data_IF_710127601508
#
_entry.id   IF_710127601508
#
_cell.length_a   1.000
_cell.length_b   1.000
_cell.length_c   1.000
_cell.angle_alpha   90.00
_cell.angle_beta   90.00
_cell.angle_gamma   90.00
#
_symmetry.space_group_name_H-M   'P 1'
#
loop_
_entity.id
_entity.type
_entity.pdbx_description
1 polymer ?
#
# COMPACT_ATOMS: atom_id res chain seq x y z
N UNK A 1 -7.71 -15.61 -17.02
CA UNK A 1 -7.75 -14.33 -17.62
C UNK A 1 -7.17 -13.22 -16.80
N UNK A 2 -6.28 -12.56 -16.85
CA UNK A 2 -5.65 -11.60 -15.89
C UNK A 2 -6.25 -11.24 -14.96
N UNK A 3 -7.53 -10.43 -15.13
CA UNK A 3 -7.88 -9.51 -14.51
C UNK A 3 -8.87 -10.24 -13.63
N UNK A 4 -8.73 -11.66 -13.33
CA UNK A 4 -9.94 -12.91 -12.59
C UNK A 4 -8.59 -12.99 -11.61
N UNK A 5 -7.91 -13.48 -12.24
CA UNK A 5 -6.59 -14.18 -10.90
C UNK A 5 -5.80 -12.59 -10.24
N UNK A 6 -5.95 -11.68 -10.70
CA UNK A 6 -5.82 -10.54 -10.09
C UNK A 6 -7.02 -9.42 -9.01
N UNK A 7 -8.25 -10.00 -9.62
CA UNK A 7 -9.30 -10.34 -8.33
C UNK A 7 -9.54 -11.17 -7.31
N UNK A 8 -9.25 -12.64 -7.56
CA UNK A 8 -8.97 -13.07 -6.70
C UNK A 8 -7.60 -13.04 -5.75
N UNK A 9 -6.39 -12.51 -6.67
CA UNK A 9 -5.47 -12.15 -5.39
C UNK A 9 -5.81 -11.30 -4.31
N UNK A 10 -6.35 -10.33 -4.82
CA UNK A 10 -6.57 -9.20 -3.88
C UNK A 10 -7.50 -9.20 -3.14
N UNK A 11 -8.76 -9.99 -3.09
CA UNK A 11 -9.43 -10.50 -2.30
C UNK A 11 -8.72 -11.93 -1.14
N UNK A 12 -7.64 -12.40 -1.86
CA UNK A 12 -7.18 -13.40 -0.70
C UNK A 12 -5.94 -12.59 -0.24
N UNK A 13 -5.38 -11.72 -0.47
CA UNK A 13 -4.20 -10.91 0.06
C UNK A 13 -4.62 -9.97 1.49
N UNK A 14 -5.70 -9.95 1.22
CA UNK A 14 -6.42 -8.56 1.81
C UNK A 14 -7.52 -9.11 2.73
N UNK A 15 -8.02 -10.70 2.63
CA UNK A 15 -8.96 -11.19 2.90
C UNK A 15 -9.78 -11.14 4.69
N UNK A 16 -8.72 -10.53 5.43
CA UNK A 16 -8.91 -9.93 6.74
C UNK A 16 -9.53 -8.80 6.98
N UNK A 17 -9.05 -7.66 6.18
CA UNK A 17 -9.36 -6.12 5.71
C UNK A 17 -10.86 -6.01 5.61
N UNK A 18 -11.24 -5.07 5.96
CA UNK A 18 -12.89 -4.88 5.71
C UNK A 18 -12.35 -3.59 4.90
N UNK A 19 -13.46 -3.13 3.46
CA UNK A 19 -13.33 -2.61 2.24
C UNK A 19 -12.08 -2.10 1.81
N UNK A 20 -11.87 -3.27 0.83
CA UNK A 20 -10.67 -3.37 0.72
C UNK A 20 -11.21 -2.44 -0.82
N UNK A 21 -11.64 -3.20 -1.78
CA UNK A 21 -12.35 -2.88 -3.16
C UNK A 21 -12.97 -2.06 -3.25
N UNK A 22 -12.71 -0.63 -4.18
CA UNK A 22 -13.63 0.07 -3.93
C UNK A 22 -13.65 0.80 -5.43
N UNK A 23 -13.47 0.04 -6.31
CA UNK A 23 -13.15 -0.41 -7.79
C UNK A 23 -12.73 -1.71 -8.41
N UNK A 24 -13.68 -1.73 -9.31
CA UNK A 24 -13.88 -2.98 -9.87
C UNK A 24 -14.77 -3.08 -10.97
N UNK A 25 -13.64 -2.75 -12.34
CA UNK A 25 -14.29 -2.49 -13.65
C UNK A 25 -13.38 -3.43 -14.31
N UNK A 26 -14.33 -4.48 -14.87
CA UNK A 26 -13.73 -5.66 -15.90
C UNK A 26 -13.32 -5.11 -16.88
N UNK A 27 -14.34 -4.38 -17.72
CA UNK A 27 -14.52 -4.18 -19.23
C UNK A 27 -13.41 -2.88 -19.36
N UNK A 28 -13.38 -1.78 -18.21
CA UNK A 28 -11.89 -0.95 -18.37
C UNK A 28 -10.75 -1.51 -18.00
N UNK A 29 -10.96 -2.62 -17.33
CA UNK A 29 -9.38 -3.24 -17.22
C UNK A 29 -8.93 -2.95 -15.39
N UNK A 30 -9.82 -2.55 -14.64
CA UNK A 30 -9.17 -1.51 -13.36
C UNK A 30 -9.63 -1.85 -12.14
N UNK A 31 -8.81 -2.39 -11.20
CA UNK A 31 -9.13 -3.07 -9.94
C UNK A 31 -8.80 -2.02 -8.81
N UNK A 32 -9.51 -0.79 -8.53
CA UNK A 32 -8.75 -0.26 -6.57
C UNK A 32 -9.06 -0.41 -5.49
N UNK A 33 -8.37 -0.97 -4.52
CA UNK A 33 -8.06 -0.98 -3.36
C UNK A 33 -7.84 -0.04 -2.62
N UNK A 34 -8.32 -0.03 -1.51
CA UNK A 34 -7.77 0.79 -0.30
C UNK A 34 -7.33 -0.07 1.07
N UNK A 35 -6.46 -0.13 1.50
CA UNK A 35 -5.95 -1.18 2.61
C UNK A 35 -5.06 0.02 3.52
N UNK A 36 -4.54 -0.60 4.97
CA UNK A 36 -4.18 -0.08 5.64
C UNK A 36 -2.93 -1.40 6.19
N UNK A 37 -1.92 -0.87 6.45
CA UNK A 37 -0.80 -1.25 8.07
C UNK A 37 -0.89 -0.63 9.26
N UNK A 38 -0.50 -1.62 10.33
CA UNK A 38 -0.51 -0.69 11.37
C UNK A 38 0.79 -0.45 11.51
N UNK A 39 1.09 0.94 12.30
CA UNK A 39 2.30 1.99 12.59
C UNK A 39 2.59 2.01 14.10
N UNK A 40 3.74 1.77 13.99
CA UNK A 40 4.26 2.10 15.38
C UNK A 40 6.47 1.81 15.08
N UNK A 41 6.57 2.95 16.15
CA UNK A 41 8.09 3.03 15.89
C UNK A 41 8.62 2.17 16.65
N UNK A 42 8.04 1.07 17.79
CA UNK A 42 8.20 0.63 19.23
C UNK A 42 9.34 0.99 20.18
N UNK A 43 9.28 2.52 19.84
CA UNK A 43 9.79 3.39 20.39
C UNK A 43 8.76 4.33 21.80
N UNK A 44 8.92 4.49 23.26
CA UNK A 44 8.09 5.28 24.03
C UNK A 44 7.83 6.62 23.71
N UNK A 45 9.29 6.97 22.94
CA UNK A 45 9.54 8.38 22.92
C UNK A 45 8.32 8.84 21.38
N UNK A 46 7.89 7.86 21.05
CA UNK A 46 7.29 8.19 19.89
C UNK A 46 5.56 7.30 19.51
N UNK A 47 5.21 7.49 20.80
CA UNK A 47 3.95 6.26 21.15
C UNK A 47 2.68 7.37 20.51
N UNK A 48 2.61 8.69 20.69
CA UNK A 48 1.59 9.41 19.98
C UNK A 48 1.81 9.44 18.76
N UNK A 49 2.50 8.99 17.69
CA UNK A 49 2.54 8.90 16.58
C UNK A 49 2.15 7.39 15.67
N UNK A 50 2.00 6.53 17.00
CA UNK A 50 0.83 4.90 16.43
C UNK A 50 0.01 4.91 15.91
N UNK A 51 -0.14 4.33 15.15
CA UNK A 51 -1.60 4.79 14.23
C UNK A 51 -1.76 3.35 13.43
N UNK A 52 -1.58 4.15 11.64
CA UNK A 52 -2.08 3.71 10.64
C UNK A 52 -1.70 3.87 9.52
N UNK A 53 -1.56 3.23 8.49
CA UNK A 53 -0.88 4.07 6.99
C UNK A 53 -1.56 3.23 6.34
N UNK A 54 -2.98 4.39 5.65
CA UNK A 54 -3.74 3.77 4.94
C UNK A 54 -3.27 3.64 3.53
N UNK A 55 -3.21 3.32 2.08
CA UNK A 55 -2.55 3.73 1.11
C UNK A 55 -3.70 2.54 -0.34
N UNK A 56 -4.04 3.49 -1.45
CA UNK A 56 -4.52 2.74 -2.50
C UNK A 56 -3.71 2.02 -3.42
N UNK A 57 -4.23 0.56 -3.81
CA UNK A 57 -3.62 -0.12 -4.46
C UNK A 57 -4.36 -0.01 -5.81
N UNK A 58 -3.63 0.45 -6.88
CA UNK A 58 -4.56 0.33 -8.34
C UNK A 58 -3.70 -0.58 -9.54
N UNK A 59 -4.52 -1.90 -9.96
CA UNK A 59 -4.05 -2.50 -10.87
C UNK A 59 -4.95 -2.29 -12.26
N UNK A 60 -3.81 -2.55 -12.98
CA UNK A 60 -4.83 -2.10 -14.28
C UNK A 60 -4.24 -2.99 -15.52
N UNK A 61 -4.96 -3.74 -16.44
CA UNK A 61 -4.75 -5.06 -17.37
C UNK A 61 -5.08 -4.40 -18.25
N UNK A 62 -4.14 -4.47 -19.39
CA UNK A 62 -4.16 -4.32 -20.53
C UNK A 62 -3.30 -5.17 -21.53
N UNK A 63 -3.87 -5.43 -22.83
CA UNK A 63 -3.38 -6.19 -23.75
C UNK A 63 -2.36 -7.27 -23.08
N UNK A 64 -2.94 -8.47 -22.33
CA UNK A 64 -1.72 -9.37 -21.93
C UNK A 64 -1.01 -9.25 -20.52
N UNK A 65 -0.83 -8.07 -20.05
CA UNK A 65 0.01 -7.71 -19.06
C UNK A 65 -0.54 -6.82 -18.18
N UNK A 66 -0.41 -6.78 -16.79
CA UNK A 66 -0.68 -5.42 -15.85
C UNK A 66 0.16 -4.95 -15.28
N UNK A 67 -0.81 -3.73 -14.67
CA UNK A 67 0.68 -2.62 -13.95
C UNK A 67 -0.02 -2.33 -12.76
N UNK A 68 0.64 -2.41 -11.51
CA UNK A 68 0.80 -1.49 -10.23
C UNK A 68 1.00 -0.88 -10.33
N UNK A 69 -0.50 0.24 -9.18
CA UNK A 69 0.43 1.08 -8.70
C UNK A 69 0.10 1.69 -7.30
N UNK A 70 1.05 1.98 -6.20
CA UNK A 70 0.73 2.47 -4.81
C UNK A 70 0.77 3.71 -4.52
N UNK A 71 -0.70 4.20 -3.96
CA UNK A 71 -0.82 5.90 -4.06
C UNK A 71 -1.14 6.24 -2.67
N UNK A 72 -0.99 7.18 -2.80
CA UNK A 72 -1.73 7.64 -1.39
C UNK A 72 -1.35 7.52 0.42
N UNK A 73 -0.31 7.02 0.59
CA UNK A 73 0.36 6.71 2.01
C UNK A 73 -0.60 7.78 2.71
N UNK A 74 -1.28 7.81 3.99
CA UNK A 74 -1.24 8.74 4.88
C UNK A 74 -1.60 7.71 6.48
N UNK A 75 -0.65 8.66 7.09
CA UNK A 75 -0.09 8.43 8.37
C UNK A 75 -1.77 9.09 9.15
N UNK A 76 -1.81 8.00 9.88
CA UNK A 76 -3.20 8.53 10.97
C UNK A 76 -3.08 7.81 12.25
N UNK A 77 -2.59 8.52 13.39
CA UNK A 77 -2.50 8.11 14.49
C UNK A 77 -4.02 8.00 15.29
N UNK A 78 -3.35 6.93 16.49
CA UNK A 78 -4.41 6.78 17.37
C UNK A 78 -5.21 7.82 17.62
N UNK A 79 -6.72 7.70 17.80
CA UNK A 79 -7.69 8.42 18.02
C UNK A 79 -7.71 8.82 19.95
N UNK A 80 -7.09 10.26 20.15
CA UNK A 80 -6.67 10.20 21.08
C UNK A 80 -5.80 10.68 21.69
N UNK A 81 -4.50 10.50 20.53
CA UNK A 81 -3.31 10.74 20.91
C UNK A 81 -3.03 12.43 20.24
N UNK A 82 -2.18 12.67 20.50
CA UNK A 82 -2.09 14.52 20.03
C UNK A 82 -1.95 14.43 18.83
N UNK A 83 -3.03 15.82 18.27
CA UNK A 83 -3.67 15.88 16.93
C UNK A 83 -1.99 16.19 16.20
N UNK A 84 -1.46 16.96 16.58
CA UNK A 84 0.02 17.62 15.95
C UNK A 84 0.72 16.17 15.91
N UNK A 85 0.84 15.15 16.33
CA UNK A 85 1.40 13.80 15.74
C UNK A 85 0.48 12.82 14.88
N UNK A 86 -0.49 13.47 14.31
CA UNK A 86 -0.99 13.14 13.11
C UNK A 86 -0.44 13.81 11.45
N UNK A 87 0.47 12.64 11.02
CA UNK A 87 1.59 13.45 10.03
C UNK A 87 0.72 13.34 8.57
N UNK A 88 -0.37 12.85 8.17
CA UNK A 88 -1.60 12.74 7.23
C UNK A 88 -0.63 12.54 5.93
N UNK A 89 -1.04 13.10 4.59
CA UNK A 89 -0.21 12.51 3.41
C UNK A 89 0.88 12.22 3.31
N UNK A 90 1.39 11.55 2.95
CA UNK A 90 2.90 11.23 2.54
C UNK A 90 3.53 11.79 1.17
N UNK A 91 4.02 12.80 1.50
CA UNK A 91 4.58 13.43 -0.24
C UNK A 91 5.88 12.91 0.00
N UNK A 92 6.06 13.35 -1.68
CA UNK A 92 7.71 13.22 -1.67
C UNK A 92 8.89 14.08 -1.33
N UNK A 93 8.07 14.99 -0.35
CA UNK A 93 8.96 15.74 0.08
C UNK A 93 10.19 15.05 1.11
N UNK A 94 11.20 15.65 2.00
CA UNK A 94 12.44 15.04 2.15
C UNK A 94 11.50 14.89 3.64
N UNK A 95 11.62 15.97 4.48
CA UNK A 95 10.94 16.48 5.47
C UNK A 95 9.76 16.80 5.52
N UNK A 96 8.92 16.74 6.94
CA UNK A 96 7.54 17.10 6.90
C UNK A 96 7.36 17.99 7.23
N UNK A 97 8.34 18.75 8.36
CA UNK A 97 8.13 20.02 8.48
C UNK A 97 9.95 20.74 8.79
N UNK A 98 10.17 22.33 8.25
CA UNK A 98 11.17 22.79 8.67
C UNK A 98 11.05 23.48 10.24
N UNK A 99 9.86 23.94 10.51
CA UNK A 99 9.48 24.34 11.57
C UNK A 99 9.22 23.80 13.09
N UNK A 100 9.19 24.51 14.46
CA UNK A 100 8.62 23.93 15.57
C UNK A 100 9.33 23.24 16.55
N UNK A 101 9.15 23.18 17.60
CA UNK A 101 9.53 22.78 18.51
C UNK A 101 9.88 20.82 18.48
N UNK A 102 8.42 20.38 17.77
CA UNK A 102 8.58 18.83 17.28
C UNK A 102 9.48 18.17 16.26
N UNK A 103 9.80 19.23 15.45
CA UNK A 103 10.68 18.87 13.92
C UNK A 103 11.35 17.84 13.85
N UNK A 104 12.24 17.79 14.96
CA UNK A 104 12.86 16.49 15.21
C UNK A 104 12.19 15.23 14.83
N UNK A 105 11.93 14.93 16.10
CA UNK A 105 10.17 14.17 16.13
C UNK A 105 9.36 13.89 14.79
N UNK A 106 8.99 14.79 14.51
CA UNK A 106 8.16 14.80 13.04
C UNK A 106 8.89 14.59 11.99
N UNK A 107 10.37 14.74 11.94
CA UNK A 107 10.91 14.35 10.63
C UNK A 107 11.41 12.85 10.40
N UNK A 108 11.38 12.45 12.41
CA UNK A 108 12.43 10.95 12.13
C UNK A 108 10.85 9.98 11.45
N UNK A 109 10.16 10.52 11.98
CA UNK A 109 8.65 9.51 12.16
C UNK A 109 8.35 9.58 10.37
N UNK A 110 8.72 10.47 10.03
CA UNK A 110 8.03 11.11 8.58
C UNK A 110 9.21 10.13 7.68
N UNK A 111 10.90 10.17 7.73
CA UNK A 111 11.49 9.35 7.11
C UNK A 111 10.98 7.71 7.13
N UNK A 112 10.44 7.40 8.36
CA UNK A 112 10.80 6.14 8.89
C UNK A 112 9.14 5.47 8.46
N UNK A 113 7.92 6.55 8.47
CA UNK A 113 6.79 6.09 7.32
C UNK A 113 7.10 5.59 5.71
N UNK A 114 8.21 6.14 5.31
CA UNK A 114 8.81 5.93 4.21
C UNK A 114 9.21 4.67 3.77
N UNK A 115 10.30 4.62 4.32
CA UNK A 115 11.24 3.15 4.58
C UNK A 115 10.03 1.84 4.82
N UNK A 116 8.83 2.29 5.86
CA UNK A 116 7.92 1.06 6.10
C UNK A 116 6.46 1.11 5.07
N UNK A 117 6.63 2.48 4.60
CA UNK A 117 6.10 2.39 2.83
C UNK A 117 6.53 1.22 2.20
N UNK A 118 7.85 1.66 1.96
CA UNK A 118 8.10 1.01 0.70
C UNK A 118 8.71 -0.05 0.71
N UNK A 119 8.85 -0.56 1.88
CA UNK A 119 8.68 -2.49 2.26
C UNK A 119 7.46 -2.92 2.01
N UNK A 120 6.11 -2.71 2.14
CA UNK A 120 5.05 -2.40 2.13
C UNK A 120 4.99 -2.85 0.68
N UNK A 121 5.01 -1.77 -0.25
CA UNK A 121 5.47 -1.98 -1.31
C UNK A 121 5.91 -2.89 -2.11
N UNK A 122 7.31 -3.31 -1.71
CA UNK A 122 7.90 -4.28 -2.33
C UNK A 122 7.47 -5.58 -2.26
N UNK A 123 6.91 -5.55 -0.92
CA UNK A 123 6.07 -7.05 -0.64
C UNK A 123 5.31 -7.34 -1.84
N UNK A 124 4.51 -5.79 -1.54
CA UNK A 124 2.87 -6.52 -2.54
C UNK A 124 4.01 -6.83 -3.82
N UNK A 125 4.41 -5.99 -4.67
CA UNK A 125 5.20 -6.26 -5.92
C UNK A 125 5.11 -7.32 -6.22
N UNK A 126 6.33 -7.84 -5.11
CA UNK A 126 7.24 -9.16 -4.93
C UNK A 126 5.82 -10.43 -5.25
N UNK A 127 5.07 -10.86 -4.16
CA UNK A 127 3.69 -11.20 -4.53
C UNK A 127 3.01 -11.04 -6.29
N UNK A 128 3.28 -10.10 -6.31
CA UNK A 128 2.37 -10.04 -7.70
C UNK A 128 3.29 -10.31 -8.96
N UNK A 129 4.65 -9.97 -9.04
CA UNK A 129 5.58 -11.08 -10.06
C UNK A 129 5.54 -12.35 -9.60
N UNK A 130 5.62 -12.95 -8.50
CA UNK A 130 5.24 -14.46 -8.62
C UNK A 130 3.88 -14.72 -9.56
N UNK A 131 2.70 -14.39 -8.89
CA UNK A 131 1.65 -14.14 -9.58
C UNK A 131 1.65 -13.86 -11.28
N UNK A 132 1.97 -13.03 -11.76
CA UNK A 132 2.81 -12.86 -13.06
C UNK A 132 3.55 -14.29 -13.95
N UNK A 133 4.84 -14.34 -13.09
CA UNK A 133 5.04 -15.57 -13.61
C UNK A 133 4.35 -16.82 -13.35
N UNK A 134 3.33 -17.22 -12.52
CA UNK A 134 2.01 -18.38 -12.70
C UNK A 134 1.34 -18.32 -13.32
N UNK A 135 0.99 -16.80 -13.98
CA UNK A 135 -0.12 -17.28 -14.68
C UNK A 135 0.98 -17.26 -16.14
N UNK A 136 1.96 -16.54 -16.24
CA UNK A 136 2.68 -17.29 -17.98
C UNK A 136 3.40 -18.52 -17.93
N UNK A 137 3.26 -19.51 -16.79
CA UNK A 137 3.66 -21.04 -16.90
C UNK A 137 2.47 -21.45 -17.16
N UNK A 138 1.15 -21.18 -16.50
CA UNK A 138 0.06 -21.64 -16.85
C UNK A 138 -0.09 -21.95 -18.46
N UNK A 139 -0.01 -20.26 -19.26
CA UNK A 139 -0.12 -20.07 -20.62
C UNK A 139 0.59 -20.88 -21.52
N UNK A 140 1.61 -20.98 -20.70
CA UNK A 140 2.46 -21.61 -22.22
C UNK A 140 2.16 -23.49 -21.82
N UNK A 141 1.88 -23.92 -20.39
CA UNK A 141 1.63 -25.23 -20.98
C UNK A 141 0.29 -25.54 -21.96
N UNK A 142 -0.45 -24.43 -21.53
CA UNK A 142 -1.70 -24.18 -22.39
C UNK A 142 -1.31 -24.42 -23.91
N UNK A 143 -0.25 -23.90 -24.40
CA UNK A 143 0.25 -23.43 -25.82
C UNK A 143 1.11 -24.83 -26.20
N UNK A 144 1.39 -25.44 -25.38
CA UNK A 144 2.35 -26.68 -26.00
C UNK A 144 1.34 -28.02 -26.19
N UNK A 145 0.39 -27.74 -26.07
CA UNK A 145 -0.56 -28.78 -26.95
C UNK A 145 -0.26 -28.69 -28.62
#
# INVERSE_FOLDING_TARGET
>A
SIYISLRDWISTYYRDTQEVLQMDDKDAGIIIGKAIFLYSMNKLAYAAYEGKIWYSIKLQVKDGRFKVEMLNFIHENKKGNAPTCNLGLITIAENYTDKGAQKFFHNKVWKDIKVKSERESNSIFSDLEKLAASIQTVKEDSDDW
#
